data_IF_541494469482
#
_entry.id   IF_541494469482
#
_cell.length_a   1.000
_cell.length_b   1.000
_cell.length_c   1.000
_cell.angle_alpha   90.00
_cell.angle_beta   90.00
_cell.angle_gamma   90.00
#
_symmetry.space_group_name_H-M   'P 1'
#
loop_
_entity.id
_entity.type
_entity.pdbx_description
1 polymer ?
#
# COMPACT_ATOMS: atom_id res chain seq x y z
N UNK A 1 -28.09 13.39 51.14
CA UNK A 1 -27.69 14.28 50.00
C UNK A 1 -28.84 13.50 49.73
N UNK A 2 -29.99 14.15 48.57
CA UNK A 2 -30.67 13.25 47.54
C UNK A 2 -30.52 13.36 46.25
N UNK A 3 -29.49 12.02 45.82
CA UNK A 3 -29.70 11.89 44.29
C UNK A 3 -30.68 12.38 43.38
N UNK A 4 -30.57 13.37 42.83
CA UNK A 4 -31.69 13.90 41.97
C UNK A 4 -31.82 13.16 40.91
N UNK A 5 -33.22 12.76 40.94
CA UNK A 5 -33.58 11.81 39.82
C UNK A 5 -32.81 12.19 38.31
N UNK A 6 -32.15 11.62 37.72
CA UNK A 6 -31.96 11.66 36.70
C UNK A 6 -32.69 11.90 35.57
N UNK A 7 -32.78 12.92 34.72
CA UNK A 7 -34.11 13.14 33.88
C UNK A 7 -33.64 12.57 32.77
N UNK A 8 -34.41 11.37 32.85
CA UNK A 8 -34.48 10.21 31.46
C UNK A 8 -35.10 11.32 29.76
N UNK A 9 -35.80 12.32 30.36
CA UNK A 9 -36.87 12.87 28.98
C UNK A 9 -35.64 13.69 27.94
N UNK A 10 -34.25 14.07 28.56
CA UNK A 10 -33.52 13.89 27.32
C UNK A 10 -32.55 12.81 26.23
N UNK A 11 -33.23 11.89 26.41
CA UNK A 11 -33.49 10.84 25.02
C UNK A 11 -34.42 10.53 24.76
N UNK A 12 -35.32 11.26 24.84
CA UNK A 12 -37.19 11.04 24.52
C UNK A 12 -37.01 11.83 22.88
N UNK A 13 -35.45 12.53 22.25
CA UNK A 13 -35.53 12.97 20.98
C UNK A 13 -34.92 11.82 19.88
N UNK A 14 -35.90 10.69 20.28
CA UNK A 14 -35.78 9.37 19.49
C UNK A 14 -35.73 9.99 17.92
N UNK A 15 -34.79 10.63 17.21
CA UNK A 15 -34.70 10.32 15.63
C UNK A 15 -34.63 9.00 15.54
N UNK A 16 -35.90 8.25 15.21
CA UNK A 16 -36.25 6.85 14.80
C UNK A 16 -35.07 5.94 14.92
N UNK A 17 -33.81 5.67 15.84
CA UNK A 17 -33.24 5.13 16.11
C UNK A 17 -33.77 3.61 15.20
N UNK A 18 -33.09 3.50 14.33
CA UNK A 18 -33.29 2.10 12.90
C UNK A 18 -32.58 1.14 13.66
N UNK A 19 -33.55 -0.07 14.00
CA UNK A 19 -33.23 -1.31 14.98
C UNK A 19 -31.77 -1.87 14.60
N UNK A 20 -31.72 -1.52 13.01
CA UNK A 20 -30.93 -2.19 11.86
C UNK A 20 -29.55 -1.44 12.30
N UNK A 21 -28.74 -0.84 13.68
CA UNK A 21 -27.56 0.12 13.69
C UNK A 21 -26.67 -1.08 13.25
N UNK A 22 -26.87 -2.25 13.73
CA UNK A 22 -26.01 -3.18 13.83
C UNK A 22 -25.54 -3.48 12.24
N UNK A 23 -26.83 -4.10 11.25
CA UNK A 23 -26.69 -4.38 10.13
C UNK A 23 -26.30 -3.13 9.31
N UNK A 24 -26.15 -2.31 9.29
CA UNK A 24 -25.76 -0.79 8.43
C UNK A 24 -24.28 -0.25 9.19
N UNK A 25 -23.97 -1.07 10.49
CA UNK A 25 -22.50 -1.35 10.60
C UNK A 25 -21.84 -2.62 9.68
N UNK A 26 -22.35 -3.44 8.94
CA UNK A 26 -22.15 -4.40 8.24
C UNK A 26 -22.31 -4.12 6.92
N UNK A 27 -20.80 -3.63 6.62
CA UNK A 27 -20.95 -3.44 5.13
C UNK A 27 -19.81 -4.11 3.64
N UNK A 28 -20.01 -5.07 3.00
CA UNK A 28 -19.52 -5.74 1.91
C UNK A 28 -18.65 -4.38 0.57
N UNK A 29 -17.40 -4.45 0.98
CA UNK A 29 -16.89 -3.66 -0.09
C UNK A 29 -15.46 -3.89 -0.90
N UNK A 30 -15.54 -3.61 -2.06
CA UNK A 30 -14.55 -4.13 -3.33
C UNK A 30 -13.08 -3.11 -2.71
N UNK A 31 -12.19 -3.87 -2.09
CA UNK A 31 -11.35 -3.20 -1.42
C UNK A 31 -10.31 -3.71 -2.24
N UNK A 32 -9.14 -3.20 -2.37
CA UNK A 32 -7.69 -3.32 -2.95
C UNK A 32 -6.58 -4.17 -2.01
N UNK A 33 -6.82 -5.63 -2.41
CA UNK A 33 -5.67 -6.20 -1.59
C UNK A 33 -4.46 -6.36 -2.68
N UNK A 34 -3.12 -5.45 -1.86
CA UNK A 34 -1.54 -5.72 -2.06
C UNK A 34 -0.98 -6.90 -1.58
N UNK A 35 -0.41 -7.68 -2.52
CA UNK A 35 -0.35 -9.03 -2.21
C UNK A 35 1.80 -8.50 -2.14
N UNK A 36 2.54 -8.92 -1.01
CA UNK A 36 3.67 -8.86 -0.89
C UNK A 36 4.52 -9.82 -0.71
N UNK A 37 5.18 -10.74 -1.66
CA UNK A 37 5.70 -11.31 -1.95
C UNK A 37 7.73 -11.35 -2.10
N UNK A 38 8.01 -12.18 -1.18
CA UNK A 38 9.49 -11.95 -1.49
C UNK A 38 10.59 -12.97 -0.47
N UNK A 39 11.63 -13.67 -0.88
CA UNK A 39 12.10 -14.29 0.01
C UNK A 39 11.23 -15.62 0.44
N UNK A 40 10.57 -16.15 0.01
CA UNK A 40 9.68 -17.26 0.74
C UNK A 40 8.46 -16.81 1.61
N UNK A 41 8.19 -15.47 1.51
CA UNK A 41 7.45 -14.90 2.34
C UNK A 41 6.45 -14.32 1.68
N UNK A 42 5.24 -14.51 2.10
CA UNK A 42 3.76 -14.20 1.41
C UNK A 42 2.56 -13.23 2.51
N UNK A 43 2.65 -11.86 2.25
CA UNK A 43 1.11 -10.95 3.10
C UNK A 43 0.52 -10.42 2.31
N UNK A 44 -0.59 -10.26 2.80
CA UNK A 44 -1.96 -9.48 2.54
C UNK A 44 -1.69 -8.16 3.22
N UNK A 45 -1.83 -7.47 2.54
CA UNK A 45 -2.07 -5.75 3.39
C UNK A 45 -2.79 -5.17 2.45
N UNK A 46 -3.93 -4.28 3.21
CA UNK A 46 -4.78 -3.80 2.87
C UNK A 46 -4.70 -2.09 2.41
N UNK A 47 -3.51 -1.52 2.76
CA UNK A 47 -2.94 -0.02 2.05
C UNK A 47 -1.55 -0.30 1.35
N UNK A 48 -0.98 0.67 0.50
CA UNK A 48 -0.12 0.52 -0.48
C UNK A 48 0.90 0.69 0.35
N UNK A 49 0.63 1.75 1.72
CA UNK A 49 1.89 2.12 2.23
C UNK A 49 2.25 1.10 3.27
N UNK A 50 1.74 0.34 4.04
CA UNK A 50 2.08 -0.98 4.45
C UNK A 50 2.37 -1.72 3.68
N UNK A 51 1.85 -1.98 2.54
CA UNK A 51 2.29 -3.01 1.74
C UNK A 51 3.83 -2.82 1.89
N UNK A 52 4.46 -1.25 1.27
CA UNK A 52 5.64 -0.99 0.73
C UNK A 52 6.07 -1.16 2.28
N UNK A 53 6.04 -0.53 3.22
CA UNK A 53 7.03 -0.98 4.75
C UNK A 53 7.22 -2.74 4.86
N UNK A 54 6.09 -3.46 4.27
CA UNK A 54 6.18 -4.47 4.92
C UNK A 54 6.97 -5.71 4.11
N UNK A 55 7.36 -4.99 2.82
CA UNK A 55 8.12 -5.10 1.71
C UNK A 55 9.57 -4.60 2.23
N UNK A 56 9.85 -3.43 2.49
CA UNK A 56 11.50 -3.33 2.89
C UNK A 56 11.29 -3.88 4.44
N UNK A 57 10.68 -4.14 4.77
CA UNK A 57 10.88 -4.87 6.49
C UNK A 57 11.62 -6.35 5.97
N UNK A 58 10.57 -7.10 5.21
CA UNK A 58 10.93 -8.59 4.99
C UNK A 58 12.69 -8.17 3.97
N UNK A 59 13.02 -7.35 3.01
CA UNK A 59 13.73 -6.88 2.72
C UNK A 59 15.27 -6.47 3.46
N UNK A 60 14.70 -5.80 5.00
CA UNK A 60 15.94 -4.95 5.32
C UNK A 60 16.10 -6.52 6.58
N UNK A 61 15.21 -7.06 7.33
CA UNK A 61 15.35 -8.45 8.02
C UNK A 61 16.18 -9.58 7.45
N UNK A 62 16.49 -9.21 6.17
CA UNK A 62 17.05 -10.54 5.41
C UNK A 62 18.73 -10.56 5.14
N UNK A 63 18.21 -8.94 5.04
CA UNK A 63 20.15 -8.66 5.10
C UNK A 63 21.00 -8.71 6.89
N UNK A 64 19.99 -8.18 7.59
CA UNK A 64 20.53 -8.53 9.07
C UNK A 64 20.42 -9.90 9.53
N UNK A 65 19.39 -11.23 9.01
CA UNK A 65 19.94 -12.29 8.78
C UNK A 65 21.15 -12.45 8.38
N UNK A 66 21.14 -12.37 7.30
CA UNK A 66 22.26 -13.21 6.33
C UNK A 66 23.93 -12.33 7.01
N UNK A 67 23.83 -11.35 7.49
CA UNK A 67 25.06 -10.78 8.15
C UNK A 67 25.01 -10.88 10.00
N UNK A 68 24.56 -11.79 9.80
CA UNK A 68 24.53 -12.05 11.39
C UNK A 68 24.08 -11.14 12.52
N UNK A 69 23.36 -10.18 11.94
CA UNK A 69 23.12 -8.86 12.97
C UNK A 69 21.80 -9.00 13.25
N UNK A 70 22.00 -9.05 15.37
CA UNK A 70 20.48 -8.51 15.43
C UNK A 70 19.68 -7.32 15.30
N UNK A 71 17.99 -7.73 15.00
CA UNK A 71 17.73 -6.24 14.50
C UNK A 71 16.77 -5.58 16.01
N UNK A 72 17.55 -5.71 16.90
CA UNK A 72 16.49 -5.15 18.45
C UNK A 72 17.08 -5.23 19.35
N UNK A 73 17.55 -4.68 20.23
CA UNK A 73 18.17 -4.57 21.74
C UNK A 73 17.49 -6.19 22.39
N UNK A 74 18.41 -6.52 23.10
CA UNK A 74 18.33 -7.98 23.91
C UNK A 74 17.38 -7.27 24.56
N UNK A 75 16.19 -8.88 24.79
CA UNK A 75 15.14 -8.65 25.52
C UNK A 75 15.41 -8.04 27.24
N UNK A 76 14.26 -7.66 27.56
CA UNK A 76 13.74 -7.35 28.83
C UNK A 76 13.37 -7.49 29.79
N UNK A 77 13.63 -8.67 30.84
CA UNK A 77 12.40 -8.76 32.42
C UNK A 77 11.51 -7.79 32.24
N UNK A 78 10.45 -7.31 32.01
CA UNK A 78 9.14 -6.47 33.04
C UNK A 78 8.63 -7.62 34.32
N UNK A 79 8.40 -6.37 35.34
CA UNK A 79 7.73 -6.84 35.83
C UNK A 79 6.17 -6.70 36.58
N UNK A 80 5.23 -7.26 35.78
CA UNK A 80 3.97 -7.19 36.12
C UNK A 80 3.13 -6.77 37.51
N UNK A 81 2.20 -6.40 36.98
CA UNK A 81 1.23 -6.08 38.24
C UNK A 81 0.92 -7.56 39.19
N UNK A 82 1.04 -8.54 38.87
CA UNK A 82 1.01 -9.54 39.37
C UNK A 82 2.15 -10.60 40.07
N UNK A 83 3.20 -9.67 39.79
CA UNK A 83 4.57 -10.18 40.91
C UNK A 83 5.42 -11.40 39.26
N UNK A 84 4.59 -11.58 38.14
CA UNK A 84 4.80 -12.13 37.28
C UNK A 84 6.21 -11.62 36.24
N UNK A 85 7.36 -12.09 36.11
CA UNK A 85 8.43 -11.94 35.12
C UNK A 85 7.98 -12.22 33.81
N UNK A 86 7.73 -11.28 32.86
CA UNK A 86 7.16 -10.90 31.31
C UNK A 86 8.49 -10.90 31.07
N UNK A 87 9.00 -11.62 29.42
CA UNK A 87 10.25 -11.43 29.01
C UNK A 87 9.43 -10.04 27.70
N UNK A 88 10.11 -9.19 26.96
CA UNK A 88 9.61 -8.29 26.10
C UNK A 88 10.87 -8.04 25.41
N UNK A 89 10.36 -8.28 24.08
CA UNK A 89 11.57 -7.74 22.73
C UNK A 89 12.01 -6.24 23.13
N UNK A 90 13.30 -6.47 22.81
CA UNK A 90 13.96 -4.77 23.05
C UNK A 90 13.74 -3.98 21.88
N UNK A 91 13.46 -2.92 22.13
CA UNK A 91 13.12 -1.72 20.63
C UNK A 91 14.37 -1.89 19.38
N UNK A 92 13.51 -1.51 17.76
CA UNK A 92 14.45 -1.91 17.00
C UNK A 92 16.19 -1.24 17.06
N UNK A 93 17.20 -1.61 16.96
CA UNK A 93 18.15 -1.06 16.59
C UNK A 93 18.24 0.26 15.75
N UNK A 94 18.77 1.30 16.26
CA UNK A 94 19.14 2.17 15.48
C UNK A 94 19.34 2.34 13.61
N UNK A 95 20.20 0.96 13.70
CA UNK A 95 21.16 0.88 12.27
C UNK A 95 19.41 -0.19 11.71
N UNK A 96 19.03 -0.78 12.40
CA UNK A 96 18.15 -1.59 11.57
C UNK A 96 16.76 -0.43 10.89
N UNK A 97 16.35 0.57 11.46
CA UNK A 97 15.14 1.59 11.74
C UNK A 97 16.27 2.03 10.40
N UNK A 98 17.41 3.03 10.39
CA UNK A 98 17.82 3.45 9.01
C UNK A 98 17.79 2.34 7.79
N UNK A 99 18.45 1.84 8.16
CA UNK A 99 18.08 0.16 6.91
C UNK A 99 16.64 0.41 6.47
N UNK A 100 15.96 0.14 7.26
CA UNK A 100 14.24 0.29 6.61
C UNK A 100 13.73 1.00 6.10
N UNK A 101 13.97 2.49 6.51
CA UNK A 101 13.90 4.31 5.96
C UNK A 101 14.42 4.00 4.67
N UNK A 102 15.48 3.75 4.66
CA UNK A 102 16.31 3.65 2.91
C UNK A 102 15.81 2.77 2.40
N UNK A 103 15.28 1.28 2.54
CA UNK A 103 14.53 0.74 1.65
C UNK A 103 13.00 1.49 1.12
N UNK A 104 12.44 1.36 2.21
CA UNK A 104 11.12 2.47 2.16
C UNK A 104 11.68 3.47 1.00
N UNK A 105 12.42 4.07 1.11
CA UNK A 105 12.54 5.23 0.07
C UNK A 105 12.92 4.90 -1.52
N UNK A 106 13.59 3.94 -1.54
CA UNK A 106 14.62 2.95 -2.90
C UNK A 106 13.32 2.34 -3.27
N UNK A 107 12.27 1.87 -2.49
CA UNK A 107 11.19 0.89 -2.84
C UNK A 107 10.18 2.23 -3.75
N UNK A 108 9.77 3.43 -3.34
CA UNK A 108 9.28 4.83 -3.73
C UNK A 108 9.94 5.00 -5.07
N UNK A 109 10.97 5.24 -4.99
CA UNK A 109 11.92 5.59 -6.06
C UNK A 109 11.88 4.95 -7.22
N UNK A 110 11.96 3.45 -6.93
CA UNK A 110 11.77 2.59 -8.19
C UNK A 110 10.25 2.43 -8.50
N UNK A 111 9.23 2.45 -8.00
CA UNK A 111 7.49 2.51 -8.33
C UNK A 111 7.42 4.33 -9.08
N UNK A 112 8.11 4.69 -8.91
CA UNK A 112 7.99 6.43 -9.66
C UNK A 112 8.53 6.49 -10.71
N UNK A 113 9.92 5.82 -11.16
CA UNK A 113 10.14 5.90 -11.83
C UNK A 113 9.66 4.71 -13.22
N UNK A 114 9.13 3.12 -12.78
CA UNK A 114 8.54 2.56 -13.46
C UNK A 114 6.99 3.28 -13.73
N UNK A 115 6.36 4.34 -13.16
CA UNK A 115 5.36 4.84 -13.40
C UNK A 115 5.47 5.81 -14.81
N UNK A 116 6.85 6.03 -14.60
CA UNK A 116 7.39 7.87 -15.41
C UNK A 116 7.77 6.56 -16.47
N UNK A 117 8.34 5.93 -16.45
CA UNK A 117 8.79 5.04 -18.17
C UNK A 117 7.30 4.51 -18.40
N UNK A 118 6.17 3.70 -17.84
CA UNK A 118 5.21 3.55 -18.36
C UNK A 118 4.29 4.72 -18.90
N UNK A 119 4.60 5.79 -18.94
CA UNK A 119 3.71 7.10 -18.98
C UNK A 119 4.34 6.84 -20.47
N UNK A 120 5.88 7.45 -20.66
CA UNK A 120 6.63 7.57 -22.11
C UNK A 120 6.20 6.54 -22.97
N UNK A 121 6.20 5.47 -22.27
CA UNK A 121 5.98 3.84 -23.44
C UNK A 121 4.60 4.40 -24.13
N UNK A 122 3.51 4.93 -23.02
CA UNK A 122 2.25 4.90 -23.79
C UNK A 122 1.98 6.12 -24.66
N UNK A 123 2.90 7.20 -24.39
CA UNK A 123 3.36 8.67 -25.40
C UNK A 123 3.45 7.78 -27.04
N UNK A 124 4.61 6.99 -26.53
CA UNK A 124 5.57 6.80 -27.98
C UNK A 124 4.64 5.70 -28.84
N UNK A 125 3.92 4.59 -28.10
CA UNK A 125 2.82 3.41 -28.88
C UNK A 125 2.05 4.94 -29.55
N UNK A 126 1.37 5.65 -28.98
CA UNK A 126 0.47 6.48 -29.44
C UNK A 126 0.96 7.11 -30.54
N UNK A 127 2.01 7.98 -30.47
CA UNK A 127 2.95 8.57 -31.86
C UNK A 127 3.21 7.53 -32.82
N UNK A 128 3.63 6.09 -32.40
CA UNK A 128 4.03 5.74 -33.81
C UNK A 128 2.76 5.11 -34.31
N UNK A 129 1.36 4.96 -33.82
CA UNK A 129 0.24 4.72 -34.16
C UNK A 129 -0.40 5.22 -35.30
N UNK A 130 -0.10 6.49 -34.84
CA UNK A 130 -0.37 8.22 -35.73
C UNK A 130 0.55 8.06 -37.19
N UNK A 131 1.96 7.59 -36.67
CA UNK A 131 2.70 7.64 -37.92
C UNK A 131 3.01 6.53 -38.85
N UNK A 132 2.23 5.42 -38.25
CA UNK A 132 1.98 4.60 -39.31
C UNK A 132 0.46 4.73 -40.01
N UNK A 133 -0.48 5.47 -39.26
CA UNK A 133 -1.84 5.64 -39.87
C UNK A 133 -1.65 6.73 -41.43
N UNK A 134 -1.00 7.60 -40.47
CA UNK A 134 -0.49 8.99 -41.80
C UNK A 134 0.71 7.84 -42.80
N UNK A 135 1.34 7.14 -43.00
CA UNK A 135 2.10 6.50 -43.71
C UNK A 135 1.22 5.80 -44.15
N UNK A 136 0.17 5.33 -44.52
CA UNK A 136 -0.50 4.36 -44.91
C UNK A 136 -1.99 5.59 -45.77
N UNK A 137 -2.33 6.75 -45.06
CA UNK A 137 -3.12 7.24 -45.64
C UNK A 137 -2.10 8.30 -47.06
N UNK A 138 -0.82 8.64 -47.13
CA UNK A 138 -0.08 8.77 -47.69
C UNK A 138 0.12 8.24 -49.06
N UNK A 139 0.35 6.81 -48.66
CA UNK A 139 0.63 5.49 -50.05
C UNK A 139 -0.50 5.54 -50.71
N UNK A 140 -1.39 5.30 -50.14
CA UNK A 140 -3.16 5.45 -50.64
C UNK A 140 -3.59 6.56 -51.62
N UNK A 141 -2.85 7.48 -50.94
CA UNK A 141 -3.57 9.35 -51.87
C UNK A 141 -2.34 9.00 -53.01
N UNK A 142 -1.15 8.73 -53.04
CA UNK A 142 -0.14 8.91 -53.83
C UNK A 142 -0.47 6.98 -54.99
N UNK A 143 -0.76 6.47 -54.55
CA UNK A 143 -1.58 5.58 -55.23
C UNK A 143 -2.98 6.13 -56.17
N UNK A 144 -3.38 6.80 -55.31
CA UNK A 144 -4.83 7.45 -56.18
C UNK A 144 -4.81 8.35 -57.37
N UNK A 145 -3.72 8.90 -56.83
CA UNK A 145 -2.82 10.25 -57.89
C UNK A 145 -2.72 9.63 -59.15
N UNK A 146 -1.46 8.38 -59.14
CA UNK A 146 -1.31 7.84 -60.01
C UNK A 146 -2.38 6.84 -61.15
N UNK A 147 -3.58 6.47 -60.39
CA UNK A 147 -4.57 6.23 -61.31
C UNK A 147 -4.81 7.49 -62.21
N UNK A 148 -4.99 8.59 -61.56
CA UNK A 148 -5.95 9.43 -62.22
C UNK A 148 -5.01 10.38 -63.05
N UNK A 149 -4.15 9.92 -63.19
CA UNK A 149 -2.98 10.09 -64.71
C UNK A 149 -2.73 9.17 -65.53
N UNK A 150 -2.90 8.11 -65.72
CA UNK A 150 -3.44 7.13 -66.72
C UNK A 150 -4.50 7.42 -67.42
#
# INVERSE_FOLDING_TARGET
>A
MKLEKIDYSRFDTDELISDNGIDDAFSIHELPVYVVSRHGRSYRRFSRSNAINKLAHIMTQKVFSRAGRDTNYPARPIIGENNVVNWTVGELLPEYIQCHKRAVRRIRLLLKRRKEIEVLRRKYIGAFVEAERLKKEFINAAAKNRQAIS
#
